data_IF_635735972369
#
_entry.id   IF_635735972369
#
_cell.length_a   1.000
_cell.length_b   1.000
_cell.length_c   1.000
_cell.angle_alpha   90.00
_cell.angle_beta   90.00
_cell.angle_gamma   90.00
#
_symmetry.space_group_name_H-M   'P 1'
#
loop_
_entity.id
_entity.type
_entity.pdbx_description
1 polymer ?
#
# COMPACT_ATOMS: atom_id res chain seq x y z
N UNK A 1 -3.19 -10.05 13.37
CA UNK A 1 -2.27 -9.91 13.21
C UNK A 1 -1.59 -8.40 13.73
N UNK A 2 -0.15 -8.63 13.78
CA UNK A 2 0.50 -7.60 14.26
C UNK A 2 0.74 -6.81 12.67
N UNK A 3 1.00 -7.79 11.55
CA UNK A 3 1.38 -7.11 9.79
C UNK A 3 -0.11 -6.60 9.86
N UNK A 4 -1.34 -6.62 9.88
CA UNK A 4 -2.56 -6.48 9.38
C UNK A 4 -2.35 -5.17 10.28
N UNK A 5 -2.40 -5.32 11.25
CA UNK A 5 -2.89 -3.95 12.16
C UNK A 5 -1.18 -2.42 11.58
N UNK A 6 -0.62 -3.15 11.66
CA UNK A 6 0.69 -1.96 10.81
C UNK A 6 -0.05 -1.17 9.43
N UNK A 7 -0.35 -2.32 8.60
CA UNK A 7 -1.01 -2.37 7.77
C UNK A 7 -2.46 -1.48 7.38
N UNK A 8 -3.15 -1.37 8.64
CA UNK A 8 -4.48 -0.52 8.68
C UNK A 8 -3.95 1.21 9.67
N UNK A 9 -3.16 1.01 10.32
CA UNK A 9 -2.54 2.27 10.88
C UNK A 9 -2.05 2.83 9.98
N UNK A 10 -0.92 2.40 8.73
CA UNK A 10 -0.15 2.85 7.56
C UNK A 10 -1.09 3.75 6.89
N UNK A 11 -2.45 2.85 6.46
CA UNK A 11 -3.06 3.57 6.07
C UNK A 11 -4.33 4.45 6.09
N UNK A 12 -4.64 4.64 7.27
CA UNK A 12 -5.35 5.30 7.95
C UNK A 12 -4.48 6.92 8.08
N UNK A 13 -3.04 6.62 7.92
CA UNK A 13 -2.51 7.69 8.33
C UNK A 13 -2.03 8.32 6.53
N UNK A 14 -2.73 7.61 5.67
CA UNK A 14 -2.69 8.17 4.09
C UNK A 14 -1.17 7.66 3.31
N UNK A 15 -0.52 7.11 4.31
CA UNK A 15 1.15 6.56 3.74
C UNK A 15 0.90 5.78 2.74
N UNK A 16 1.92 5.44 1.64
CA UNK A 16 1.88 4.71 0.58
C UNK A 16 2.20 3.39 1.25
N UNK A 17 1.43 2.01 0.32
CA UNK A 17 1.82 0.96 0.77
C UNK A 17 2.04 -0.14 -0.41
N UNK A 18 3.32 -0.55 -0.28
CA UNK A 18 3.56 -1.25 -1.34
C UNK A 18 3.49 -3.01 -0.75
N UNK A 19 2.84 -3.94 -1.71
CA UNK A 19 3.10 -5.31 -1.36
C UNK A 19 3.55 -6.48 -2.39
N UNK A 20 4.00 -6.96 -2.19
CA UNK A 20 4.74 -8.01 -2.69
C UNK A 20 4.31 -9.59 -1.91
N UNK A 21 4.14 -10.38 -3.50
CA UNK A 21 3.95 -12.14 -3.04
C UNK A 21 2.94 -12.03 -1.31
N UNK A 22 3.28 -12.60 -0.85
CA UNK A 22 2.54 -13.12 0.57
C UNK A 22 1.99 -11.26 0.96
N UNK A 23 2.27 -10.45 0.86
CA UNK A 23 2.09 -9.72 1.45
C UNK A 23 0.59 -8.70 0.70
N UNK A 24 0.81 -8.98 -0.46
CA UNK A 24 -0.46 -9.17 -1.48
C UNK A 24 -1.43 -9.44 -0.92
N UNK A 25 -1.86 -10.88 0.04
CA UNK A 25 -2.82 -11.32 0.36
C UNK A 25 -3.61 -10.24 2.29
N UNK A 26 -2.12 -9.80 2.81
CA UNK A 26 -2.75 -9.18 3.85
C UNK A 26 -3.49 -7.94 3.33
N UNK A 27 -3.01 -7.61 1.96
CA UNK A 27 -3.87 -5.97 1.57
C UNK A 27 -5.03 -6.57 0.96
N UNK A 28 -5.01 -7.57 0.47
CA UNK A 28 -6.48 -8.25 0.00
C UNK A 28 -7.59 -8.20 1.22
N UNK A 29 -7.37 -8.65 2.32
CA UNK A 29 -7.73 -9.31 3.48
C UNK A 29 -8.40 -8.12 3.91
N UNK A 30 -7.71 -6.78 3.80
CA UNK A 30 -7.98 -5.64 4.39
C UNK A 30 -8.64 -4.80 3.26
N UNK A 31 -9.17 -5.75 2.17
CA UNK A 31 -10.34 -4.78 1.21
C UNK A 31 -9.53 -3.64 0.63
N UNK A 32 -8.41 -3.01 0.74
CA UNK A 32 -7.56 -1.97 0.06
C UNK A 32 -6.93 -2.07 -1.07
N UNK A 33 -7.25 -3.14 -1.55
CA UNK A 33 -6.30 -3.45 -3.25
C UNK A 33 -6.73 -2.53 -4.03
N UNK A 34 -5.83 -1.82 -4.69
CA UNK A 34 -6.61 -0.92 -5.77
C UNK A 34 -6.87 0.67 -5.42
N UNK A 35 -6.81 0.65 -4.33
CA UNK A 35 -7.06 1.67 -3.75
C UNK A 35 -5.89 2.59 -4.05
N UNK A 36 -6.04 4.21 -3.65
CA UNK A 36 -4.69 5.71 -4.32
C UNK A 36 -3.62 5.13 -2.96
N UNK A 37 -2.81 5.41 -3.20
CA UNK A 37 -1.25 4.98 -2.72
C UNK A 37 -0.74 3.30 -1.98
N UNK A 38 -2.10 2.49 -2.73
CA UNK A 38 -1.87 0.83 -2.26
C UNK A 38 -1.25 0.38 -3.64
N UNK A 39 -0.36 -0.31 -3.80
CA UNK A 39 0.63 -1.05 -4.33
C UNK A 39 0.54 -2.43 -4.66
N UNK A 40 0.39 -3.01 -5.46
CA UNK A 40 0.50 -4.76 -5.67
C UNK A 40 0.64 -5.28 -7.00
N UNK A 41 2.45 -5.58 -6.84
CA UNK A 41 3.06 -6.01 -7.87
C UNK A 41 3.67 -7.14 -7.47
N UNK A 42 4.06 -8.07 -8.37
CA UNK A 42 4.88 -9.12 -8.43
C UNK A 42 5.99 -8.83 -8.83
N UNK A 43 6.40 -7.95 -10.03
CA UNK A 43 7.95 -7.87 -10.15
C UNK A 43 8.62 -6.76 -9.17
N UNK A 44 9.38 -7.56 -8.62
CA UNK A 44 10.50 -6.81 -7.71
C UNK A 44 10.80 -4.82 -8.00
N UNK A 45 11.52 -4.90 -9.20
CA UNK A 45 12.00 -3.62 -9.45
C UNK A 45 10.51 -2.56 -9.88
N UNK A 46 9.38 -2.90 -10.76
CA UNK A 46 8.39 -2.64 -11.31
C UNK A 46 7.51 -1.80 -9.52
N UNK A 47 7.71 -2.80 -8.49
CA UNK A 47 6.86 -2.39 -7.32
C UNK A 47 7.57 -1.52 -6.82
N UNK A 48 9.04 -1.68 -6.82
CA UNK A 48 9.83 -0.42 -5.97
C UNK A 48 10.09 0.85 -7.02
N UNK A 49 9.90 0.56 -8.22
CA UNK A 49 9.45 1.93 -8.88
C UNK A 49 8.11 2.60 -8.72
N UNK A 50 7.21 1.96 -8.90
CA UNK A 50 6.00 2.91 -8.03
C UNK A 50 5.96 3.30 -7.33
N UNK A 51 6.70 2.55 -6.05
CA UNK A 51 6.07 2.56 -4.58
C UNK A 51 7.28 4.14 -4.44
N UNK A 52 8.86 3.90 -4.73
CA UNK A 52 9.05 5.12 -5.39
C UNK A 52 8.68 6.51 -5.44
N UNK A 53 8.02 6.69 -6.69
CA UNK A 53 6.91 7.05 -7.05
C UNK A 53 5.75 8.16 -6.15
N UNK A 54 5.69 6.51 -5.64
CA UNK A 54 4.42 7.22 -4.26
C UNK A 54 4.83 7.71 -3.45
N UNK A 55 5.79 7.39 -2.58
CA UNK A 55 6.55 7.84 -1.66
C UNK A 55 7.00 9.27 -1.99
N UNK A 56 7.00 9.84 -3.08
CA UNK A 56 7.53 11.04 -3.73
C UNK A 56 6.02 12.14 -3.39
N UNK A 57 5.34 11.79 -3.23
CA UNK A 57 3.78 11.98 -2.82
C UNK A 57 3.51 12.59 -1.02
N UNK A 58 4.25 11.64 -0.81
CA UNK A 58 4.19 11.09 0.90
C UNK A 58 2.96 10.73 1.44
N UNK A 59 1.78 11.56 0.96
CA UNK A 59 0.31 10.93 1.76
C UNK A 59 -0.35 10.52 0.22
N UNK A 60 -1.47 10.19 0.68
CA UNK A 60 -2.64 9.87 -0.66
C UNK A 60 -3.95 10.57 0.51
N UNK A 61 -3.96 12.03 0.15
CA UNK A 61 -5.36 12.71 1.09
C UNK A 61 -6.20 12.33 0.34
N UNK A 62 -6.75 11.90 -0.66
CA UNK A 62 -7.84 11.56 -1.94
C UNK A 62 -8.56 10.18 -1.27
N UNK A 63 -7.92 9.84 -0.26
CA UNK A 63 -8.71 8.54 -0.01
C UNK A 63 -10.24 9.43 1.33
N UNK A 64 -9.46 10.67 1.33
CA UNK A 64 -10.67 11.27 2.63
C UNK A 64 -11.88 11.89 2.71
N UNK A 65 -12.00 11.61 0.94
CA UNK A 65 -13.36 12.18 0.63
C UNK A 65 -14.06 11.02 -0.57
#
# INVERSE_FOLDING_TARGET
>A
NKASSFVVESYNHFKPIGAFQNGTTIVQSLNIEGKPGVITEQNPTLLANEFIQAMTKQRFWERAY
#
